data_IF_529272600604
#
_entry.id   IF_529272600604
#
_cell.length_a   1.000
_cell.length_b   1.000
_cell.length_c   1.000
_cell.angle_alpha   90.00
_cell.angle_beta   90.00
_cell.angle_gamma   90.00
#
_symmetry.space_group_name_H-M   'P 1'
#
loop_
_entity.id
_entity.type
_entity.pdbx_description
1 polymer ?
#
# COMPACT_ATOMS: atom_id res chain seq x y z
N UNK A 1 -17.15 12.93 9.71
CA UNK A 1 -16.09 12.76 10.98
C UNK A 1 -15.17 13.25 10.93
N UNK A 2 -14.21 14.88 11.61
CA UNK A 2 -13.90 15.19 11.12
C UNK A 2 -12.24 14.82 11.08
N UNK A 3 -11.30 14.33 9.87
CA UNK A 3 -9.91 14.28 10.08
C UNK A 3 -9.12 15.16 10.90
N UNK A 4 -8.73 14.21 12.09
CA UNK A 4 -7.60 15.27 12.55
C UNK A 4 -6.42 15.66 12.16
N UNK A 5 -6.67 17.03 11.03
CA UNK A 5 -5.11 16.94 10.01
C UNK A 5 -4.38 18.73 11.10
N UNK A 6 -3.21 17.29 10.67
CA UNK A 6 -2.27 18.33 11.94
C UNK A 6 -1.22 18.74 10.78
N UNK A 7 -1.09 20.12 10.90
CA UNK A 7 0.64 20.10 9.86
C UNK A 7 1.93 19.53 10.19
N UNK A 8 2.69 19.19 9.27
CA UNK A 8 3.83 19.09 9.90
C UNK A 8 4.96 19.33 9.32
N UNK A 9 6.23 20.02 9.79
CA UNK A 9 7.51 20.34 8.65
C UNK A 9 8.01 18.93 8.83
N UNK A 10 8.09 18.46 7.54
CA UNK A 10 8.88 17.39 6.75
C UNK A 10 9.97 18.44 5.74
N UNK A 11 10.79 17.54 5.47
CA UNK A 11 11.66 18.17 4.33
C UNK A 11 11.59 16.66 3.49
N UNK A 12 11.40 17.12 2.02
CA UNK A 12 10.92 15.80 1.10
C UNK A 12 11.45 16.58 -0.05
N UNK A 13 11.95 15.46 -1.31
CA UNK A 13 12.48 15.52 -2.80
C UNK A 13 11.26 16.35 -3.13
N UNK A 14 11.54 17.57 -3.86
CA UNK A 14 10.10 17.95 -4.41
C UNK A 14 10.43 17.49 -5.77
N UNK A 15 11.37 16.51 -6.40
CA UNK A 15 10.93 16.30 -7.91
C UNK A 15 10.04 15.43 -7.93
N UNK A 16 10.24 14.53 -6.77
CA UNK A 16 9.16 13.14 -5.92
C UNK A 16 8.10 13.50 -5.76
N UNK A 17 7.96 14.89 -5.31
CA UNK A 17 6.42 15.23 -5.04
C UNK A 17 5.46 15.80 -6.36
N UNK A 18 6.71 16.17 -7.38
CA UNK A 18 6.00 16.95 -9.06
C UNK A 18 5.73 15.30 -9.14
N UNK A 19 6.53 14.69 -9.33
CA UNK A 19 6.47 13.25 -9.97
C UNK A 19 4.90 12.68 -9.19
N UNK A 20 4.32 12.91 -8.25
CA UNK A 20 3.63 12.13 -7.30
C UNK A 20 2.46 12.77 -7.55
N UNK A 21 2.68 14.37 -7.89
CA UNK A 21 1.08 14.88 -8.36
C UNK A 21 0.87 14.72 -10.03
N UNK A 22 1.62 14.98 -11.02
CA UNK A 22 1.55 14.29 -12.07
C UNK A 22 0.94 12.99 -12.17
N UNK A 23 1.81 11.77 -11.88
CA UNK A 23 0.74 10.82 -11.30
C UNK A 23 -0.61 10.54 -10.75
N UNK A 24 -0.62 11.53 -9.96
CA UNK A 24 -2.07 11.29 -9.49
C UNK A 24 -3.43 12.26 -9.89
N UNK A 25 -3.06 13.08 -10.73
CA UNK A 25 -3.39 13.87 -11.31
C UNK A 25 -3.86 14.90 -10.48
N UNK A 26 -3.02 15.60 -9.02
CA UNK A 26 -3.10 16.42 -8.23
C UNK A 26 -2.83 17.63 -8.49
N UNK A 27 -3.89 19.02 -7.78
CA UNK A 27 -3.39 20.17 -8.09
C UNK A 27 -2.95 20.51 -6.62
N UNK A 28 -2.04 20.45 -5.48
CA UNK A 28 -2.14 20.90 -4.73
C UNK A 28 -0.40 19.86 -3.85
N UNK A 29 0.29 19.69 -3.39
CA UNK A 29 1.29 18.61 -3.01
C UNK A 29 0.72 18.23 -1.60
N UNK A 30 -0.15 19.13 -0.98
CA UNK A 30 -0.67 18.30 0.12
C UNK A 30 -1.68 17.21 -0.25
N UNK A 31 -2.41 17.63 -1.15
CA UNK A 31 -3.58 16.32 -1.91
C UNK A 31 -3.11 15.23 -2.30
N UNK A 32 -1.89 15.45 -2.84
CA UNK A 32 -1.03 14.41 -3.37
C UNK A 32 -0.28 13.65 -2.64
N UNK A 33 -0.31 13.96 -0.88
CA UNK A 33 0.29 13.74 -0.03
C UNK A 33 -0.91 12.52 0.91
N UNK A 34 -1.66 13.70 1.06
CA UNK A 34 -2.87 12.53 1.41
C UNK A 34 -2.90 11.19 0.48
N UNK A 35 -3.50 11.90 -1.25
CA UNK A 35 -4.21 10.53 -1.74
C UNK A 35 -2.99 9.15 -2.10
N UNK A 36 -2.06 9.87 -1.89
CA UNK A 36 -0.50 9.27 -1.53
C UNK A 36 -1.00 7.54 -0.37
N UNK A 37 -0.79 8.51 0.53
CA UNK A 37 -0.99 7.66 2.03
C UNK A 37 -2.56 6.96 1.95
N UNK A 38 -3.18 7.51 1.46
CA UNK A 38 -4.54 6.55 1.04
C UNK A 38 -4.43 5.48 0.40
N UNK A 39 -4.09 5.55 -0.57
CA UNK A 39 -3.63 4.17 -1.66
C UNK A 39 -2.47 3.24 -1.15
N UNK A 40 -1.78 3.91 -0.07
CA UNK A 40 -0.58 2.85 0.94
C UNK A 40 -1.58 2.44 1.81
N UNK A 41 -2.64 2.61 2.19
CA UNK A 41 -3.78 2.20 3.24
C UNK A 41 -4.36 1.10 2.31
N UNK A 42 -4.87 1.84 0.90
CA UNK A 42 -5.79 0.64 0.50
C UNK A 42 -5.09 -0.63 -0.43
N UNK A 43 -3.57 -0.51 -0.33
CA UNK A 43 -2.82 -1.45 -0.95
C UNK A 43 -2.80 -2.53 -0.09
N UNK A 44 -2.18 -1.77 1.25
CA UNK A 44 -1.85 -3.08 2.46
C UNK A 44 -2.86 -3.65 2.72
N UNK A 45 -4.23 -3.23 3.21
CA UNK A 45 -5.78 -3.99 2.79
C UNK A 45 -6.03 -4.80 2.26
N UNK A 46 -5.81 -4.69 0.49
CA UNK A 46 -6.06 -5.05 -0.52
C UNK A 46 -5.23 -6.51 -0.13
N UNK A 47 -3.78 -6.30 -0.35
CA UNK A 47 -2.51 -7.17 0.12
C UNK A 47 -2.94 -8.27 1.25
N UNK A 48 -3.58 -7.89 2.51
CA UNK A 48 -3.92 -8.20 3.36
C UNK A 48 -5.60 -9.24 3.08
N UNK A 49 -5.90 -8.68 2.60
CA UNK A 49 -7.14 -9.32 2.07
C UNK A 49 -7.15 -10.60 1.21
N UNK A 50 -5.96 -10.17 0.02
CA UNK A 50 -5.49 -11.39 -1.29
C UNK A 50 -4.89 -12.59 -0.43
N UNK A 51 -3.88 -12.19 0.50
CA UNK A 51 -3.04 -13.41 1.34
C UNK A 51 -3.78 -14.00 2.06
N UNK A 52 -5.18 -13.88 2.74
CA UNK A 52 -6.05 -14.24 4.09
C UNK A 52 -6.97 -15.57 2.82
N UNK A 53 -7.18 -14.79 1.53
CA UNK A 53 -7.92 -15.60 0.56
C UNK A 53 -6.96 -16.68 0.26
N UNK A 54 -6.08 -16.31 -0.31
CA UNK A 54 -5.00 -17.58 -1.19
C UNK A 54 -4.65 -18.73 0.07
N UNK A 55 -4.48 -17.99 1.62
CA UNK A 55 -4.16 -19.28 2.59
C UNK A 55 -5.53 -19.51 2.96
N UNK A 56 -6.89 -19.54 2.67
CA UNK A 56 -7.95 -20.17 2.77
C UNK A 56 -8.28 -21.31 1.92
N UNK A 57 -7.63 -21.38 0.46
CA UNK A 57 -7.58 -21.77 -0.64
C UNK A 57 -6.62 -22.88 -0.53
N UNK A 58 -5.56 -22.71 -0.17
CA UNK A 58 -3.96 -23.98 0.27
C UNK A 58 -5.01 -24.41 1.17
N UNK A 59 -5.62 -23.89 2.60
CA UNK A 59 -6.11 -24.53 3.75
C UNK A 59 -7.33 -25.39 3.12
N UNK A 60 -7.88 -25.44 1.98
CA UNK A 60 -8.87 -26.34 1.75
C UNK A 60 -8.56 -27.84 0.81
N UNK A 61 -6.91 -27.54 0.59
CA UNK A 61 -6.99 -28.36 -0.14
C UNK A 61 -6.61 -28.79 -1.97
N UNK A 62 -7.52 -27.56 -1.99
CA UNK A 62 -7.63 -27.85 -3.71
C UNK A 62 -6.25 -27.02 -4.19
N UNK A 63 -5.85 -26.51 -3.79
CA UNK A 63 -3.85 -25.56 -4.24
C UNK A 63 -3.14 -26.31 -3.10
N UNK A 64 -2.17 -26.30 -4.01
CA UNK A 64 -0.39 -26.44 -3.47
C UNK A 64 0.28 -25.67 -3.26
N UNK A 65 0.93 -24.80 -2.39
CA UNK A 65 2.06 -23.92 -1.67
C UNK A 65 3.01 -24.18 -2.44
N UNK A 66 3.80 -24.02 -3.45
CA UNK A 66 5.39 -24.23 -4.18
C UNK A 66 6.39 -23.09 -4.01
N UNK A 67 5.99 -22.36 -3.03
CA UNK A 67 6.67 -21.48 -2.47
C UNK A 67 7.29 -21.60 -1.05
N UNK A 68 6.51 -22.24 -0.59
CA UNK A 68 6.90 -22.40 0.90
C UNK A 68 8.20 -23.46 1.47
N UNK A 69 8.32 -24.27 0.29
CA UNK A 69 9.09 -25.19 0.33
C UNK A 69 10.84 -24.96 0.80
N UNK A 70 11.05 -23.41 -0.57
CA UNK A 70 12.43 -22.80 -0.34
C UNK A 70 12.63 -22.22 1.31
N UNK A 71 11.84 -21.75 1.88
CA UNK A 71 12.04 -20.48 2.68
C UNK A 71 12.68 -21.42 4.26
N UNK A 72 12.57 -23.15 4.11
CA UNK A 72 13.07 -24.47 5.21
C UNK A 72 14.57 -24.42 5.06
N UNK A 73 14.95 -23.94 4.24
CA UNK A 73 17.07 -24.04 3.57
C UNK A 73 17.51 -23.39 3.65
N UNK A 74 17.26 -21.92 4.44
CA UNK A 74 18.25 -21.51 4.74
C UNK A 74 18.18 -20.88 6.64
#
# INVERSE_FOLDING_TARGET
MATARRRKNLFIDQRRLDRVKALLNTETETDAIDRALALAEDLAAFEAEVNRGLETLVGRGGFVDRFTSRRSAE
#
